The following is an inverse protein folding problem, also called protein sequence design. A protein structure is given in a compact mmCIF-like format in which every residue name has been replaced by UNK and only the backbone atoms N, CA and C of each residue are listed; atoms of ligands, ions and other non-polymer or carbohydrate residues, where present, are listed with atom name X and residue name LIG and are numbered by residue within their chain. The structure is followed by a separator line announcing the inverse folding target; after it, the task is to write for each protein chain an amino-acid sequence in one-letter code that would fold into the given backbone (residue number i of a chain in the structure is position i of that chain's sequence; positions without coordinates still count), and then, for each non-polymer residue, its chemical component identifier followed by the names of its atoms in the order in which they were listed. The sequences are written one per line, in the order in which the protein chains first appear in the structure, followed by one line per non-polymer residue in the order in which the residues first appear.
data_IF_270692501701
#
_entry.id   IF_270692501701
#
_cell.length_a   1.000
_cell.length_b   1.000
_cell.length_c   1.000
_cell.angle_alpha   90.00
_cell.angle_beta   90.00
_cell.angle_gamma   90.00
#
_symmetry.space_group_name_H-M   'P 1'
#
loop_
_entity.id
_entity.type
_entity.pdbx_description
1 polymer ?
#
# COMPACT_ATOMS: atom_id res chain seq x y z
N UNK A 1 -35.81 -49.02 -27.57
CA UNK A 1 -36.68 -47.68 -27.31
C UNK A 1 -36.38 -47.14 -25.81
N UNK A 2 -35.47 -46.09 -25.77
CA UNK A 2 -36.10 -45.08 -24.48
C UNK A 2 -34.25 -44.67 -24.44
N UNK A 3 -34.12 -43.49 -25.43
CA UNK A 3 -32.89 -42.72 -25.20
C UNK A 3 -33.35 -41.49 -23.86
N UNK A 4 -32.52 -41.60 -23.19
CA UNK A 4 -32.21 -40.65 -22.08
C UNK A 4 -31.89 -39.57 -22.74
N UNK A 5 -32.56 -39.01 -22.56
CA UNK A 5 -32.28 -36.56 -22.97
C UNK A 5 -31.86 -36.22 -21.53
N UNK A 6 -30.87 -36.57 -21.27
CA UNK A 6 -30.03 -35.72 -19.97
C UNK A 6 -29.57 -34.21 -20.44
N UNK A 7 -30.52 -33.52 -20.95
CA UNK A 7 -30.76 -31.97 -21.31
C UNK A 7 -30.18 -31.52 -19.40
N UNK A 8 -28.64 -30.95 -19.84
CA UNK A 8 -28.68 -30.01 -19.00
C UNK A 8 -29.68 -28.66 -18.18
N UNK A 9 -30.34 -28.87 -17.14
CA UNK A 9 -30.94 -28.24 -16.43
C UNK A 9 -30.10 -26.68 -16.91
N UNK A 10 -30.94 -25.68 -17.83
CA UNK A 10 -30.32 -24.59 -18.10
C UNK A 10 -30.53 -24.35 -16.92
N UNK A 11 -29.37 -23.31 -15.71
CA UNK A 11 -29.30 -22.48 -14.95
C UNK A 11 -29.56 -21.48 -15.21
N UNK A 12 -30.95 -20.64 -15.02
CA UNK A 12 -31.38 -19.51 -15.07
C UNK A 12 -30.11 -18.11 -15.08
N UNK A 13 -29.73 -17.69 -16.23
CA UNK A 13 -28.79 -16.85 -15.85
C UNK A 13 -29.09 -15.41 -15.41
N UNK A 14 -30.47 -15.61 -14.93
CA UNK A 14 -31.07 -14.35 -13.85
C UNK A 14 -30.59 -14.40 -12.02
N UNK A 15 -29.71 -15.19 -11.62
CA UNK A 15 -29.38 -15.63 -10.41
C UNK A 15 -27.82 -15.13 -10.19
N UNK A 16 -27.45 -14.23 -11.22
CA UNK A 16 -26.05 -13.69 -11.15
C UNK A 16 -26.15 -12.33 -11.01
N UNK A 17 -26.94 -12.21 -9.51
CA UNK A 17 -27.34 -11.33 -9.25
C UNK A 17 -26.19 -10.37 -8.74
N UNK A 18 -25.82 -9.17 -8.77
CA UNK A 18 -25.22 -8.25 -8.60
C UNK A 18 -24.28 -8.33 -6.98
N UNK A 19 -23.19 -9.15 -6.60
CA UNK A 19 -23.13 -9.58 -5.67
C UNK A 19 -22.08 -8.51 -5.73
N UNK A 20 -22.35 -7.31 -4.85
CA UNK A 20 -22.08 -6.17 -4.31
C UNK A 20 -21.07 -5.97 -2.86
N UNK A 21 -21.14 -7.44 -2.35
CA UNK A 21 -20.39 -7.80 -1.19
C UNK A 21 -18.75 -7.78 -1.49
N UNK A 22 -17.86 -7.39 -0.25
CA UNK A 22 -16.59 -7.33 -0.40
C UNK A 22 -16.24 -8.44 -0.34
N UNK A 23 -14.71 -8.29 -0.92
CA UNK A 23 -14.15 -10.16 -0.58
C UNK A 23 -13.47 -9.96 0.63
N UNK A 24 -13.63 -11.09 1.15
CA UNK A 24 -12.49 -11.16 2.70
C UNK A 24 -11.29 -10.67 2.55
N UNK A 25 -10.19 -11.48 1.18
CA UNK A 25 -9.61 -10.70 0.91
C UNK A 25 -9.16 -9.24 1.08
N UNK A 26 -10.17 -8.99 0.33
CA UNK A 26 -9.77 -7.40 -0.12
C UNK A 26 -10.21 -6.55 1.74
N UNK A 27 -10.86 -7.02 2.22
CA UNK A 27 -11.15 -6.16 3.86
C UNK A 27 -9.94 -6.23 4.44
N UNK A 28 -9.39 -7.80 4.73
CA UNK A 28 -8.27 -7.86 5.28
C UNK A 28 -6.82 -6.93 5.25
N UNK A 29 -6.63 -7.13 3.52
CA UNK A 29 -5.72 -6.34 3.54
C UNK A 29 -5.53 -4.53 3.32
N UNK A 30 -6.91 -4.35 3.01
CA UNK A 30 -7.75 -2.62 2.56
C UNK A 30 -7.37 -2.28 4.42
N UNK A 31 -7.73 -3.04 5.32
CA UNK A 31 -7.85 -2.89 6.87
C UNK A 31 -6.33 -2.58 7.31
N UNK A 32 -5.59 -4.04 6.92
CA UNK A 32 -4.14 -3.79 7.46
C UNK A 32 -3.47 -2.36 6.69
N UNK A 33 -3.64 -2.00 5.45
CA UNK A 33 -3.26 -0.42 4.91
C UNK A 33 -3.48 0.58 5.26
N UNK A 34 -4.98 0.53 6.06
CA UNK A 34 -5.50 1.81 7.00
C UNK A 34 -4.56 2.07 7.64
N UNK A 35 -4.49 1.01 8.76
CA UNK A 35 -3.78 0.88 9.75
C UNK A 35 -2.25 1.31 9.49
N UNK A 36 -1.96 0.89 8.98
CA UNK A 36 -0.65 1.97 8.03
C UNK A 36 -0.50 2.79 7.92
N UNK A 37 -1.32 3.75 7.37
CA UNK A 37 -1.76 4.44 6.51
C UNK A 37 -1.92 5.49 7.54
N UNK A 38 -2.84 5.23 8.63
CA UNK A 38 -3.02 5.95 9.69
C UNK A 38 -1.88 6.26 10.24
N UNK A 39 -0.97 4.88 10.59
CA UNK A 39 0.09 5.15 11.31
C UNK A 39 1.07 6.43 10.80
N UNK A 40 1.42 5.86 9.60
CA UNK A 40 2.18 7.31 8.87
C UNK A 40 1.78 8.58 9.52
N UNK A 41 0.51 8.87 9.24
CA UNK A 41 -0.28 10.13 8.95
C UNK A 41 -0.35 10.71 10.23
N UNK A 42 -0.40 9.85 11.33
CA UNK A 42 -0.71 10.25 12.51
C UNK A 42 0.96 10.34 13.20
N UNK A 43 2.26 9.80 12.97
CA UNK A 43 3.22 10.14 12.61
C UNK A 43 3.97 11.10 12.43
N UNK A 44 3.48 11.77 11.32
CA UNK A 44 4.16 12.24 10.63
C UNK A 44 3.46 13.98 11.28
N UNK A 45 2.03 14.05 11.64
CA UNK A 45 0.95 15.03 12.03
C UNK A 45 1.54 15.15 13.37
N UNK A 46 1.88 14.16 14.05
CA UNK A 46 2.57 14.69 15.77
C UNK A 46 4.01 15.06 15.79
N UNK A 47 5.18 14.39 14.57
CA UNK A 47 6.05 15.04 14.92
C UNK A 47 6.74 16.41 14.18
N UNK A 48 5.45 16.63 13.26
CA UNK A 48 5.46 18.61 13.06
C UNK A 48 4.93 19.52 14.51
N UNK A 49 4.05 18.46 15.05
CA UNK A 49 3.46 19.33 16.39
C UNK A 49 4.30 19.06 17.49
N UNK A 50 5.38 18.55 17.49
CA UNK A 50 6.72 18.51 18.33
C UNK A 50 6.12 17.36 19.11
N UNK A 51 5.25 16.38 19.06
CA UNK A 51 4.67 15.48 20.38
C UNK A 51 5.71 13.88 19.77
N UNK A 52 6.32 13.45 21.13
CA UNK A 52 7.13 12.31 20.59
C UNK A 52 6.29 11.26 19.71
N UNK A 53 7.23 10.88 19.22
CA UNK A 53 6.87 9.09 17.95
C UNK A 53 7.00 8.19 19.29
N UNK A 54 5.89 7.50 19.48
CA UNK A 54 5.50 6.17 20.54
C UNK A 54 4.90 5.42 20.29
N UNK A 55 4.22 4.32 21.25
CA UNK A 55 3.96 3.42 21.42
C UNK A 55 1.73 3.62 20.92
N UNK A 56 1.75 4.95 21.51
CA UNK A 56 0.31 5.91 21.22
C UNK A 56 0.25 5.40 19.51
N UNK A 57 1.16 5.26 18.61
CA UNK A 57 0.87 5.17 17.27
C UNK A 57 0.26 4.00 16.79
N UNK A 58 0.76 2.67 17.45
CA UNK A 58 -0.13 1.73 17.50
C UNK A 58 -1.31 1.41 17.86
N UNK A 59 -1.99 2.65 18.79
CA UNK A 59 -3.10 2.36 18.93
C UNK A 59 -4.40 3.05 18.06
N UNK A 60 -3.64 4.48 17.61
CA UNK A 60 -3.75 5.05 16.12
C UNK A 60 -3.99 4.01 15.16
N UNK A 61 -3.85 3.26 15.22
CA UNK A 61 -3.44 2.15 13.81
C UNK A 61 -4.88 1.48 14.39
N UNK A 62 -4.32 0.83 15.62
CA UNK A 62 -5.96 -0.40 15.98
C UNK A 62 -7.14 0.61 15.73
N UNK A 63 -7.19 1.89 16.05
CA UNK A 63 -8.57 2.86 15.86
C UNK A 63 -9.07 2.85 14.36
N UNK A 64 -8.09 3.05 13.41
CA UNK A 64 -8.34 3.12 12.13
C UNK A 64 -8.68 1.75 11.72
N UNK A 65 -8.34 0.64 12.06
CA UNK A 65 -9.20 -0.61 11.85
C UNK A 65 -11.04 -0.49 12.03
N UNK A 66 -11.43 0.14 12.91
CA UNK A 66 -12.64 0.33 13.43
C UNK A 66 -13.70 -0.16 12.06
N UNK A 67 -13.61 1.04 11.16
CA UNK A 67 -14.23 1.28 10.20
C UNK A 67 -14.23 -0.07 9.17
N UNK A 68 -13.45 -0.79 9.35
CA UNK A 68 -13.61 -2.30 8.56
C UNK A 68 -14.22 -3.61 9.33
N UNK A 69 -14.96 -3.10 10.74
CA UNK A 69 -15.84 -4.09 11.53
C UNK A 69 -17.05 -4.11 10.40
N UNK A 70 -17.66 -2.60 10.26
CA UNK A 70 -19.01 -2.62 9.57
C UNK A 70 -19.23 -2.84 8.90
N UNK A 71 -18.85 -3.43 7.40
CA UNK A 71 -18.99 -4.82 6.77
C UNK A 71 -19.10 -5.95 7.20
N UNK A 72 -18.73 -6.26 7.97
CA UNK A 72 -18.78 -7.97 8.66
C UNK A 72 -20.07 -7.88 9.15
N UNK A 73 -20.17 -6.63 10.18
CA UNK A 73 -21.28 -6.76 11.48
C UNK A 73 -22.64 -6.63 10.45
N UNK A 74 -22.83 -5.86 9.19
CA UNK A 74 -23.54 -5.91 8.28
C UNK A 74 -23.87 -7.11 7.44
N UNK A 75 -22.92 -8.19 7.59
CA UNK A 75 -22.96 -9.31 6.96
C UNK A 75 -22.79 -8.69 5.00
N UNK A 76 -21.75 -7.82 4.42
CA UNK A 76 -21.35 -7.36 3.42
C UNK A 76 -19.72 -7.89 3.32
N UNK A 77 -19.87 -9.29 3.66
CA UNK A 77 -18.84 -10.02 3.28
C UNK A 77 -18.66 -11.37 2.42
N UNK A 78 -18.55 -11.45 1.43
CA UNK A 78 -18.65 -12.40 0.30
C UNK A 78 -17.53 -13.68 1.17
N UNK A 79 -17.64 -14.86 1.53
CA UNK A 79 -17.13 -15.99 1.86
C UNK A 79 -16.32 -16.36 0.97
N UNK A 80 -15.15 -15.62 0.50
CA UNK A 80 -14.28 -15.98 -1.10
C UNK A 80 -13.03 -16.38 -0.28
N UNK A 81 -13.30 -17.81 -0.30
CA UNK A 81 -11.85 -18.32 0.90
C UNK A 81 -11.45 -18.81 -0.03
N UNK A 82 -11.38 -19.32 -1.12
CA UNK A 82 -9.75 -19.86 -2.51
C UNK A 82 -9.62 -18.03 -3.24
N UNK A 83 -9.77 -16.63 -2.75
CA UNK A 83 -9.60 -15.62 -2.82
C UNK A 83 -8.83 -15.19 -1.89
N UNK A 84 -8.98 -15.67 -0.58
CA UNK A 84 -8.40 -14.80 0.93
C UNK A 84 -6.66 -15.84 0.68
N UNK A 85 -7.51 -17.25 0.56
CA UNK A 85 -5.94 -18.78 0.63
C UNK A 85 -4.99 -17.95 -0.12
N UNK A 86 -5.37 -17.83 -1.78
CA UNK A 86 -4.55 -17.45 -2.85
C UNK A 86 -3.54 -16.16 -2.01
N UNK A 87 -4.52 -15.14 -1.58
CA UNK A 87 -3.73 -13.62 -1.44
C UNK A 87 -2.92 -13.74 0.20
N UNK A 88 -3.62 -15.15 1.25
CA UNK A 88 -2.32 -15.10 1.89
C UNK A 88 -1.21 -16.02 1.99
N UNK A 89 -1.34 -17.16 0.84
CA UNK A 89 -0.16 -17.65 0.29
C UNK A 89 0.36 -17.09 -0.51
N UNK A 90 0.56 -15.72 -1.69
CA UNK A 90 1.60 -14.93 -2.20
C UNK A 90 1.72 -14.37 -0.99
N UNK A 91 1.25 -13.50 0.21
CA UNK A 91 1.95 -13.28 0.69
C UNK A 91 2.57 -13.73 1.84
N UNK A 92 2.50 -14.56 2.28
CA UNK A 92 3.63 -15.54 2.85
C UNK A 92 4.53 -15.90 1.78
N UNK A 93 4.37 -16.60 0.91
CA UNK A 93 5.44 -16.89 -0.26
C UNK A 93 6.72 -15.46 -0.26
N UNK A 94 6.58 -14.51 -0.78
CA UNK A 94 7.44 -13.43 -0.87
C UNK A 94 7.78 -12.87 0.20
N UNK A 95 7.15 -12.95 1.28
CA UNK A 95 7.62 -12.13 2.76
C UNK A 95 8.71 -13.54 3.63
N UNK A 96 8.23 -14.35 3.38
CA UNK A 96 9.34 -15.82 3.52
C UNK A 96 10.23 -15.77 2.91
N UNK A 97 10.26 -15.82 1.29
CA UNK A 97 11.75 -15.75 0.43
C UNK A 97 12.55 -14.67 0.76
N UNK A 98 11.69 -13.67 1.15
CA UNK A 98 12.16 -12.28 1.74
C UNK A 98 13.16 -12.61 2.79
N UNK A 99 12.91 -13.29 3.64
CA UNK A 99 13.59 -13.20 5.10
C UNK A 99 13.94 -14.41 5.18
N UNK A 100 13.91 -15.52 4.62
CA UNK A 100 14.86 -17.08 4.22
C UNK A 100 16.14 -16.05 3.55
N UNK A 101 16.17 -15.02 2.50
CA UNK A 101 17.62 -14.82 1.67
C UNK A 101 18.20 -13.99 2.79
N UNK A 102 17.86 -13.36 3.43
CA UNK A 102 18.64 -12.87 4.86
C UNK A 102 19.05 -13.38 5.96
N UNK A 103 18.34 -15.00 5.93
CA UNK A 103 18.58 -15.22 7.12
C UNK A 103 20.17 -15.49 7.58
N UNK A 104 20.70 -15.74 8.56
CA UNK A 104 19.99 -15.65 9.87
C UNK A 104 20.53 -14.14 10.36
N UNK A 105 21.15 -13.26 9.84
CA UNK A 105 21.00 -12.22 10.24
C UNK A 105 19.92 -11.26 9.66
N UNK A 106 19.10 -11.73 9.46
CA UNK A 106 18.08 -10.26 9.48
C UNK A 106 18.21 -9.11 8.74
N UNK A 107 19.60 -8.85 8.14
CA UNK A 107 20.00 -7.56 7.62
C UNK A 107 19.46 -7.46 6.29
N UNK A 108 19.91 -5.93 5.83
CA UNK A 108 19.66 -5.66 4.55
C UNK A 108 20.97 -6.36 3.87
N UNK A 109 20.22 -7.12 2.74
CA UNK A 109 21.84 -7.91 1.93
C UNK A 109 22.58 -7.04 0.66
N UNK A 110 21.67 -6.21 0.36
CA UNK A 110 22.42 -4.98 -0.54
C UNK A 110 23.48 -4.19 -0.08
N UNK A 111 24.14 -3.93 -1.23
CA UNK A 111 25.09 -2.92 -1.44
C UNK A 111 24.79 -1.47 -1.76
N UNK A 112 23.51 -1.40 -1.78
CA UNK A 112 23.12 0.04 -1.81
C UNK A 112 23.27 1.36 -0.85
N UNK A 113 23.74 2.36 -0.79
CA UNK A 113 23.61 3.24 -0.42
C UNK A 113 22.39 3.53 0.72
N UNK A 114 21.10 3.27 0.13
CA UNK A 114 19.99 3.76 0.45
C UNK A 114 19.64 2.69 1.34
N UNK A 115 20.28 1.22 1.90
CA UNK A 115 20.16 0.86 3.31
C UNK A 115 20.68 2.06 4.54
N UNK A 116 21.89 1.84 4.00
CA UNK A 116 22.41 2.81 5.40
C UNK A 116 21.91 4.09 5.42
N UNK A 117 21.33 4.92 4.72
CA UNK A 117 20.56 6.18 4.56
C UNK A 117 19.22 5.41 5.46
N UNK A 118 18.31 4.50 5.36
CA UNK A 118 17.48 4.14 5.63
C UNK A 118 17.70 3.76 7.32
N UNK A 119 18.75 3.14 7.53
CA UNK A 119 19.11 2.88 9.22
C UNK A 119 19.62 4.08 9.58
N UNK A 120 20.12 5.40 9.53
CA UNK A 120 19.98 6.81 9.87
C UNK A 120 19.15 7.55 10.06
N UNK A 121 18.48 7.26 9.50
CA UNK A 121 16.46 7.60 9.95
C UNK A 121 15.99 7.17 10.54
N UNK A 122 16.16 5.71 11.00
CA UNK A 122 15.19 4.76 11.84
C UNK A 122 16.11 5.45 12.66
N UNK A 123 17.55 4.85 12.97
CA UNK A 123 17.84 5.41 14.23
C UNK A 123 18.04 7.02 14.68
N UNK A 124 17.91 7.77 14.31
CA UNK A 124 17.34 8.93 14.35
C UNK A 124 16.18 9.11 15.18
N UNK A 125 14.94 8.67 14.46
CA UNK A 125 13.99 8.42 15.12
C UNK A 125 13.45 8.06 15.92
N UNK A 126 14.25 6.25 16.05
CA UNK A 126 14.34 5.89 17.27
C UNK A 126 15.10 6.34 18.89
N UNK A 127 16.03 7.08 18.85
CA UNK A 127 16.70 7.62 19.55
C UNK A 127 15.61 9.04 20.10
N UNK A 128 15.61 9.87 18.84
CA UNK A 128 15.36 11.04 19.48
C UNK A 128 13.51 11.26 19.50
N UNK A 129 12.87 10.21 19.15
CA UNK A 129 11.02 10.01 19.16
C UNK A 129 11.10 11.10 18.43
N UNK A 130 11.34 12.31 17.58
CA UNK A 130 10.87 12.79 16.70
C UNK A 130 11.08 13.14 15.68
N UNK A 131 10.55 13.51 14.76
CA UNK A 131 11.32 14.07 13.09
C UNK A 131 12.22 14.54 13.18
N UNK A 132 13.50 14.36 11.94
CA UNK A 132 14.75 15.58 11.84
C UNK A 132 14.10 16.61 11.72
N UNK A 133 14.31 18.02 12.30
CA UNK A 133 14.38 19.38 12.08
C UNK A 133 14.70 19.21 10.22
N UNK A 134 13.96 20.45 10.03
CA UNK A 134 14.58 20.66 8.57
C UNK A 134 15.63 21.74 8.16
N UNK A 135 16.72 21.77 9.21
CA UNK A 135 17.92 22.63 9.23
C UNK A 135 19.13 21.90 8.52
N UNK A 136 20.01 23.12 8.06
CA UNK A 136 21.28 22.99 7.80
C UNK A 136 22.13 22.20 9.21
N UNK A 137 22.09 22.45 9.92
CA UNK A 137 22.73 21.43 10.81
C UNK A 137 22.23 19.67 11.24
N UNK A 138 21.04 20.00 10.94
CA UNK A 138 20.23 18.35 10.43
C UNK A 138 20.49 18.21 9.40
N UNK A 139 20.99 18.67 8.58
CA UNK A 139 21.42 18.01 7.19
C UNK A 139 22.68 17.69 7.01
N UNK A 140 23.84 18.32 8.11
CA UNK A 140 24.91 18.16 8.22
C UNK A 140 25.17 16.60 8.72
N UNK A 141 24.09 15.93 9.66
CA UNK A 141 24.43 14.71 10.46
C UNK A 141 23.74 13.64 9.38
N UNK A 142 22.26 13.72 8.79
CA UNK A 142 21.77 12.95 8.20
C UNK A 142 21.46 13.54 6.61
N UNK A 143 22.57 14.18 5.94
CA UNK A 143 22.76 14.34 4.84
C UNK A 143 21.67 14.49 3.52
N UNK A 144 21.10 13.87 3.17
CA UNK A 144 20.36 13.41 2.07
C UNK A 144 18.91 12.85 2.95
N UNK A 145 18.62 12.30 4.02
CA UNK A 145 18.04 11.65 4.69
C UNK A 145 17.21 13.17 5.37
N UNK A 146 17.53 14.06 5.73
CA UNK A 146 16.84 15.18 6.62
C UNK A 146 15.78 15.46 5.48
N UNK A 147 16.08 15.23 4.23
CA UNK A 147 14.57 15.90 3.53
C UNK A 147 13.73 14.25 2.93
N UNK A 148 14.23 13.52 3.35
CA UNK A 148 13.74 11.76 2.73
C UNK A 148 12.49 11.38 3.58
N UNK A 149 11.55 11.36 2.62
CA UNK A 149 10.26 10.72 3.50
C UNK A 149 10.18 9.67 4.30
N UNK A 150 9.42 9.93 5.54
CA UNK A 150 9.85 9.54 6.99
C UNK A 150 8.46 8.04 7.08
N UNK A 151 7.92 8.11 6.28
CA UNK A 151 6.75 7.14 6.13
C UNK A 151 7.35 5.46 6.26
N UNK A 152 8.35 5.21 5.32
CA UNK A 152 8.85 3.41 5.92
C UNK A 152 9.45 3.77 7.33
N UNK A 153 10.31 4.45 7.64
CA UNK A 153 10.56 4.47 8.91
C UNK A 153 9.90 4.35 10.11
N UNK A 154 8.63 5.37 9.99
CA UNK A 154 7.75 5.11 11.28
C UNK A 154 6.80 3.24 11.23
N UNK A 155 6.72 3.06 9.93
CA UNK A 155 6.57 1.29 10.28
C UNK A 155 7.36 0.85 10.88
N UNK A 156 8.53 1.35 10.28
CA UNK A 156 9.99 0.45 11.14
C UNK A 156 9.88 0.35 12.69
N UNK A 157 9.64 1.65 13.56
CA UNK A 157 9.53 2.08 14.69
C UNK A 157 8.20 1.62 15.69
N UNK A 158 7.16 1.57 14.90
CA UNK A 158 5.73 0.56 15.19
C UNK A 158 6.28 -0.78 14.97
N UNK A 159 6.46 -1.60 13.98
CA UNK A 159 6.98 -3.05 13.82
C UNK A 159 8.55 -2.94 14.94
N UNK A 160 9.15 -2.12 15.28
CA UNK A 160 10.05 -2.61 16.43
C UNK A 160 9.40 -2.39 17.86
N UNK A 161 8.51 -1.28 17.85
CA UNK A 161 7.68 -1.85 19.13
C UNK A 161 6.93 -2.59 19.54
N UNK A 162 6.01 -3.49 18.42
CA UNK A 162 5.37 -3.96 18.98
C UNK A 162 5.55 -5.40 18.85
N UNK A 163 7.18 -5.89 17.91
CA UNK A 163 7.82 -6.88 18.46
C UNK A 163 9.03 -7.45 19.70
N UNK A 164 8.76 -5.74 20.48
CA UNK A 164 9.70 -5.27 21.31
C UNK A 164 11.25 -5.66 20.86
N UNK A 165 11.54 -5.23 19.91
CA UNK A 165 13.23 -5.78 18.82
C UNK A 165 13.71 -4.04 18.99
N UNK A 166 15.20 -4.04 18.91
CA UNK A 166 15.91 -3.26 18.45
C UNK A 166 15.09 -2.48 16.87
N UNK A 167 14.99 -1.26 16.75
CA UNK A 167 14.54 -0.73 15.64
C UNK A 167 15.11 -0.90 13.88
N UNK A 168 16.23 -1.23 14.46
CA UNK A 168 17.31 -1.69 12.95
C UNK A 168 17.45 -3.05 12.66
N UNK A 169 16.80 -3.72 13.90
CA UNK A 169 16.93 -5.24 13.67
C UNK A 169 15.69 -5.77 12.95
N UNK A 170 14.62 -4.61 12.70
CA UNK A 170 13.33 -4.85 12.22
C UNK A 170 13.22 -4.51 11.15
N UNK A 171 14.04 -3.07 10.68
CA UNK A 171 14.07 -2.75 9.59
C UNK A 171 14.25 -3.75 8.51
N UNK A 172 14.71 -4.28 7.64
CA UNK A 172 14.22 -5.55 6.89
C UNK A 172 13.55 -6.43 6.73
N UNK A 173 12.88 -6.68 7.88
CA UNK A 173 11.94 -7.86 8.43
C UNK A 173 10.50 -7.11 8.02
N UNK A 174 10.40 -5.47 8.09
CA UNK A 174 9.45 -4.58 8.05
C UNK A 174 9.64 -4.92 6.43
N UNK A 175 10.52 -4.51 5.80
CA UNK A 175 10.27 -4.58 4.23
C UNK A 175 10.21 -5.87 3.65
N UNK A 176 10.44 -6.96 4.23
CA UNK A 176 10.25 -8.21 3.59
C UNK A 176 8.85 -8.53 3.78
N UNK A 177 8.17 -8.03 4.84
CA UNK A 177 6.63 -8.28 5.13
C UNK A 177 5.94 -7.20 4.67
N UNK A 178 5.94 -5.91 3.85
CA UNK A 178 5.61 -4.84 2.99
C UNK A 178 5.67 -5.58 1.48
N UNK A 179 6.52 -6.33 0.60
CA UNK A 179 6.43 -6.90 -0.17
C UNK A 179 5.61 -8.17 0.43
N UNK A 180 5.37 -9.22 1.21
CA UNK A 180 3.89 -10.06 0.59
C UNK A 180 3.10 -9.32 1.13
N UNK A 181 2.60 -7.98 1.88
CA UNK A 181 1.46 -7.58 1.74
C UNK A 181 0.81 -7.06 0.50
N UNK A 182 1.80 -6.04 -0.52
CA UNK A 182 1.99 -6.00 -1.99
C UNK A 182 1.53 -7.45 -2.33
N UNK A 183 2.23 -8.51 -2.59
CA UNK A 183 2.18 -9.77 -2.53
C UNK A 183 0.59 -10.11 -2.65
N UNK A 184 -0.01 -9.72 -1.46
CA UNK A 184 -1.41 -10.33 -0.97
C UNK A 184 -2.58 -9.21 -1.71
N UNK A 185 -1.64 -8.18 -1.75
CA UNK A 185 -2.68 -6.93 -2.66
C UNK A 185 -2.98 -7.07 -3.85
N UNK A 186 -2.14 -7.12 -4.77
CA UNK A 186 -2.14 -7.58 -6.00
C UNK A 186 -2.89 -9.03 -6.50
N UNK A 187 -2.94 -9.78 -5.73
CA UNK A 187 -3.95 -11.10 -5.47
C UNK A 187 -5.73 -10.65 -5.31
N UNK A 188 -6.04 -10.14 -4.43
CA UNK A 188 -7.05 -9.48 -4.19
C UNK A 188 -7.39 -8.08 -4.96
N UNK A 189 -7.00 -7.17 -5.73
CA UNK A 189 -7.30 -6.52 -6.71
C UNK A 189 -7.63 -7.39 -8.14
N UNK A 190 -6.75 -8.26 -8.16
CA UNK A 190 -6.86 -8.75 -9.52
C UNK A 190 -8.46 -10.38 -9.15
N UNK A 191 -8.97 -10.83 -8.27
CA UNK A 191 -10.00 -11.16 -7.75
C UNK A 191 -11.12 -10.65 -7.38
N UNK A 192 -10.87 -9.00 -7.70
CA UNK A 192 -12.08 -8.19 -7.70
C UNK A 192 -13.29 -7.82 -8.26
N UNK A 193 -14.37 -7.04 -8.16
CA UNK A 193 -15.62 -7.47 -8.57
C UNK A 193 -15.62 -7.98 -10.07
N UNK A 194 -14.81 -7.75 -10.82
CA UNK A 194 -14.63 -8.28 -12.08
C UNK A 194 -14.41 -9.41 -12.75
N UNK A 195 -14.02 -9.95 -11.56
CA UNK A 195 -13.60 -11.00 -11.58
C UNK A 195 -15.18 -12.16 -11.38
N UNK A 196 -15.81 -11.40 -10.39
CA UNK A 196 -16.89 -12.58 -10.05
C UNK A 196 -18.02 -13.07 -11.27
N UNK A 197 -18.13 -12.29 -12.27
CA UNK A 197 -18.51 -12.74 -13.68
C UNK A 197 -17.84 -13.49 -14.41
N UNK A 198 -16.50 -13.76 -14.26
CA UNK A 198 -15.69 -14.43 -15.07
C UNK A 198 -15.85 -16.09 -14.61
N UNK A 199 -15.52 -17.03 -15.96
CA UNK A 199 -15.67 -18.34 -15.80
C UNK A 199 -14.50 -18.93 -14.82
N UNK A 200 -14.70 -20.04 -13.86
CA UNK A 200 -13.95 -20.47 -12.87
C UNK A 200 -12.33 -20.94 -13.25
N UNK A 201 -12.45 -21.17 -14.61
CA UNK A 201 -11.08 -21.07 -15.25
C UNK A 201 -10.24 -19.75 -15.55
N UNK A 202 -10.93 -18.94 -15.92
CA UNK A 202 -10.41 -17.60 -15.69
C UNK A 202 -10.37 -16.75 -14.45
N UNK A 203 -10.78 -16.99 -13.34
CA UNK A 203 -10.49 -16.96 -11.91
C UNK A 203 -9.50 -17.50 -11.44
N UNK A 204 -9.02 -19.13 -12.06
CA UNK A 204 -8.00 -19.79 -11.29
C UNK A 204 -6.59 -19.16 -11.93
N UNK A 205 -7.14 -18.55 -13.37
CA UNK A 205 -5.70 -17.89 -13.81
C UNK A 205 -5.21 -16.89 -13.66
N UNK A 206 -6.43 -15.66 -13.14
CA UNK A 206 -6.02 -14.72 -12.59
C UNK A 206 -5.47 -14.47 -10.97
N UNK A 207 -5.72 -15.38 -10.55
CA UNK A 207 -5.61 -15.77 -8.68
C UNK A 207 -4.18 -16.56 -8.88
N UNK A 208 -3.65 -16.93 -10.23
CA UNK A 208 -2.36 -17.37 -10.32
C UNK A 208 -1.22 -16.61 -11.40
N UNK A 209 -1.71 -15.40 -12.46
CA UNK A 209 -0.88 -14.55 -13.21
C UNK A 209 -0.76 -13.38 -11.97
N UNK A 210 -1.52 -13.05 -11.12
CA UNK A 210 -0.82 -11.73 -10.49
C UNK A 210 -0.17 -11.66 -9.72
N UNK A 211 0.23 -12.87 -9.18
CA UNK A 211 1.55 -13.23 -8.41
C UNK A 211 2.90 -13.47 -9.06
N UNK A 212 2.65 -14.06 -10.25
CA UNK A 212 3.56 -14.80 -11.15
C UNK A 212 4.16 -13.15 -12.00
N UNK A 213 2.75 -12.54 -12.16
CA UNK A 213 3.50 -11.26 -12.91
C UNK A 213 4.61 -10.57 -12.02
N UNK A 214 4.09 -10.58 -10.66
CA UNK A 214 4.88 -9.86 -9.67
C UNK A 214 6.74 -9.74 -9.67
N UNK A 215 6.09 -11.40 -9.53
CA UNK A 215 7.67 -12.41 -9.35
C UNK A 215 8.51 -12.09 -11.05
N UNK A 216 8.07 -11.73 -12.27
CA UNK A 216 8.51 -11.53 -13.63
C UNK A 216 9.28 -10.53 -14.09
N UNK A 217 9.29 -9.25 -13.18
CA UNK A 217 10.05 -8.05 -12.85
C UNK A 217 10.28 -8.38 -11.47
N UNK A 218 11.56 -9.56 -11.21
CA UNK A 218 12.52 -9.45 -10.30
C UNK A 218 13.56 -8.47 -9.98
N UNK A 219 13.70 -7.98 -11.23
CA UNK A 219 14.42 -6.77 -11.13
C UNK A 219 13.70 -4.90 -10.43
N UNK A 220 13.00 -5.43 -11.19
CA UNK A 220 11.55 -4.30 -9.90
C UNK A 220 11.06 -4.17 -8.67
N UNK A 221 10.44 -6.13 -8.58
CA UNK A 221 10.27 -6.40 -6.84
C UNK A 221 11.74 -6.36 -6.10
N UNK A 222 11.90 -7.95 -6.36
CA UNK A 222 12.64 -8.40 -5.34
C UNK A 222 14.38 -7.70 -5.19
N UNK A 223 14.83 -7.43 -6.71
CA UNK A 223 16.02 -6.96 -6.51
C UNK A 223 15.83 -5.34 -6.11
N UNK A 224 14.62 -4.78 -6.38
CA UNK A 224 14.50 -3.52 -6.17
C UNK A 224 14.54 -3.38 -4.46
N UNK A 225 14.27 -4.04 -3.26
CA UNK A 225 14.32 -4.13 -2.13
C UNK A 225 15.33 -5.17 -1.80
N UNK A 226 15.35 -6.02 -2.13
CA UNK A 226 17.20 -7.01 -1.44
C UNK A 226 18.32 -6.67 -2.11
N UNK A 227 18.38 -5.97 -3.27
CA UNK A 227 19.59 -5.41 -3.34
C UNK A 227 19.73 -3.89 -3.32
N UNK A 228 18.55 -3.32 -4.02
CA UNK A 228 18.75 -1.78 -4.43
C UNK A 228 18.15 -1.11 -2.68
N UNK A 229 17.63 -1.71 -1.87
CA UNK A 229 17.22 -1.15 -0.81
C UNK A 229 15.91 -0.06 -0.56
N UNK A 230 15.20 -0.37 -2.33
CA UNK A 230 14.29 1.11 -2.04
C UNK A 230 12.84 0.48 -1.55
N UNK A 231 13.17 0.80 0.09
CA UNK A 231 12.25 0.21 1.07
C UNK A 231 10.66 1.62 1.25
N UNK A 232 10.96 2.49 0.89
CA UNK A 232 10.32 3.41 0.79
C UNK A 232 9.73 3.24 -0.66
N UNK A 233 9.68 3.05 -1.85
CA UNK A 233 9.33 2.66 -3.00
C UNK A 233 8.54 1.64 -3.15
N UNK A 234 8.98 0.01 -2.19
CA UNK A 234 8.09 -0.68 -1.94
C UNK A 234 7.18 -0.81 -0.81
N UNK A 235 7.29 0.24 0.08
CA UNK A 235 5.90 0.63 0.49
C UNK A 235 4.97 1.71 0.29
N UNK A 236 5.43 2.11 -0.55
CA UNK A 236 4.94 3.20 -1.82
C UNK A 236 4.19 2.91 -2.61
N UNK A 237 4.27 1.23 -3.38
CA UNK A 237 3.93 0.43 -3.99
C UNK A 237 2.72 0.23 -3.48
N UNK A 238 2.92 -0.42 -2.14
CA UNK A 238 1.67 -1.52 -1.51
C UNK A 238 0.32 -0.03 -1.09
N UNK A 239 0.88 1.60 -0.97
CA UNK A 239 -0.06 2.89 -0.64
C UNK A 239 -0.78 2.85 -1.92
N UNK A 240 -0.11 2.90 -2.94
CA UNK A 240 -0.63 3.30 -4.27
C UNK A 240 -1.24 1.83 -5.30
N UNK A 241 -1.23 0.94 -4.82
CA UNK A 241 -2.68 -0.60 -5.00
C UNK A 241 -3.43 -0.21 -3.70
N UNK A 242 -3.79 0.17 -2.58
CA UNK A 242 -4.46 0.19 -1.80
C UNK A 242 -5.27 1.73 -2.51
N UNK A 243 -4.70 2.46 -3.00
CA UNK A 243 -5.60 3.84 -3.26
C UNK A 243 -6.50 3.06 -4.88
N UNK A 244 -5.65 2.26 -5.37
CA UNK A 244 -6.68 1.94 -6.58
C UNK A 244 -7.78 1.01 -6.37
N UNK A 245 -7.60 0.34 -5.28
CA UNK A 245 -8.72 -0.37 -4.46
C UNK A 245 -10.02 0.23 -3.72
N UNK A 246 -9.27 1.57 -3.12
CA UNK A 246 -10.51 2.14 -2.67
C UNK A 246 -11.22 2.76 -3.33
N UNK A 247 -10.62 3.29 -4.45
CA UNK A 247 -10.90 4.51 -5.86
C UNK A 247 -12.18 2.89 -6.61
N UNK A 248 -11.83 1.90 -7.01
CA UNK A 248 -12.27 0.88 -7.60
C UNK A 248 -13.63 -0.25 -7.10
N UNK A 249 -12.84 -0.91 -6.01
CA UNK A 249 -13.66 -2.23 -5.43
C UNK A 249 -15.46 -1.81 -4.86
N UNK A 250 -15.59 -0.46 -5.53
CA UNK A 250 -17.44 -0.42 -4.81
C UNK A 250 -18.13 0.82 -5.68
N UNK A 251 -19.00 -0.46 -6.83
CA UNK A 251 -19.93 0.17 -7.99
C UNK A 251 -19.95 1.96 -7.64
N UNK A 252 -20.67 1.90 -6.42
CA UNK A 252 -20.71 3.52 -5.67
C UNK A 252 -19.78 3.67 -4.97
N UNK A 253 -19.05 5.28 -4.84
CA UNK A 253 -18.08 5.94 -4.25
C UNK A 253 -18.81 6.37 -2.49
N UNK A 254 -18.80 5.59 -1.75
CA UNK A 254 -19.02 5.52 -0.52
C UNK A 254 -17.98 6.91 -0.31
N UNK A 255 -18.59 7.87 1.28
CA UNK A 255 -17.39 8.50 1.94
C UNK A 255 -16.92 8.31 2.44
N UNK A 256 -16.77 6.92 3.31
CA UNK A 256 -16.05 6.00 3.94
C UNK A 256 -14.59 5.25 2.93
N UNK A 257 -15.37 5.05 1.52
CA UNK A 257 -14.26 5.33 0.80
C UNK A 257 -13.37 6.01 0.60
N UNK A 258 -13.73 7.26 0.35
CA UNK A 258 -12.99 8.33 -0.21
C UNK A 258 -12.49 8.94 0.81
N UNK A 259 -12.52 8.45 2.38
CA UNK A 259 -11.76 9.04 3.19
C UNK A 259 -10.67 8.03 3.67
N UNK A 260 -10.81 6.41 3.77
CA UNK A 260 -9.78 5.51 3.13
C UNK A 260 -8.87 6.14 2.11
N UNK A 261 -9.26 6.17 0.85
CA UNK A 261 -8.53 6.98 0.17
C UNK A 261 -7.65 7.78 -0.08
N UNK A 262 -8.19 9.10 0.86
CA UNK A 262 -7.12 10.37 0.90
C UNK A 262 -6.38 9.87 2.60
N UNK A 263 -6.81 9.33 3.23
CA UNK A 263 -5.56 8.95 4.58
C UNK A 263 -4.52 7.98 3.32
N UNK A 264 -4.99 6.90 2.56
CA UNK A 264 -4.13 6.32 2.21
C UNK A 264 -2.86 7.52 0.96
N UNK A 265 -3.55 8.45 0.31
CA UNK A 265 -2.77 9.11 -0.17
C UNK A 265 -2.10 10.00 0.14
N UNK A 266 -2.27 10.77 1.20
CA UNK A 266 -1.79 10.96 2.54
C UNK A 266 -0.56 10.46 3.12
N UNK A 267 -0.88 9.50 3.49
CA UNK A 267 0.27 8.00 3.67
C UNK A 267 1.78 7.90 2.79
N UNK A 268 1.37 7.71 1.57
CA UNK A 268 1.80 7.86 0.28
C UNK A 268 3.04 9.07 0.08
N UNK A 269 1.94 10.46 -0.23
CA UNK A 269 2.68 11.53 0.41
C UNK A 269 3.80 11.54 0.78
N UNK A 270 3.61 11.18 2.29
CA UNK A 270 5.21 11.15 2.87
C UNK A 270 5.55 10.14 3.07
N UNK A 271 5.44 8.88 2.36
CA UNK A 271 6.42 7.95 1.84
C UNK A 271 7.25 7.65 0.69
N UNK A 272 6.15 8.06 -0.32
CA UNK A 272 6.95 7.90 -1.61
C UNK A 272 6.05 8.80 -2.55
N UNK A 273 6.02 10.44 -2.19
CA UNK A 273 5.60 11.45 -3.12
C UNK A 273 5.31 11.31 -4.93
N UNK A 274 6.13 10.56 -5.28
CA UNK A 274 6.51 10.49 -6.77
C UNK A 274 5.12 9.53 -7.32
N UNK A 275 4.69 9.05 -6.90
CA UNK A 275 3.91 7.96 -7.28
C UNK A 275 2.11 8.54 -6.67
N UNK A 276 1.99 9.74 -6.46
CA UNK A 276 0.76 9.85 -5.61
C UNK A 276 0.09 10.37 -6.71
N UNK A 277 0.80 11.07 -7.97
CA UNK A 277 0.04 11.32 -9.27
C UNK A 277 -0.75 10.49 -9.76
N UNK A 278 -0.63 9.15 -9.81
CA UNK A 278 -1.56 8.37 -10.24
C UNK A 278 -2.84 7.60 -9.73
N UNK A 279 -2.94 7.43 -9.05
CA UNK A 279 -3.99 6.99 -7.91
C UNK A 279 -5.13 8.38 -7.66
N UNK A 280 -4.63 9.37 -7.63
CA UNK A 280 -4.80 10.55 -7.37
C UNK A 280 -5.86 11.20 -8.63
N UNK A 281 -5.31 11.29 -10.12
CA UNK A 281 -5.61 11.07 -11.55
C UNK A 281 -6.82 10.04 -11.52
N UNK A 282 -6.43 8.73 -11.44
CA UNK A 282 -7.93 8.10 -10.94
C UNK A 282 -8.89 8.00 -10.33
N UNK A 283 -8.45 8.72 -8.93
CA UNK A 283 -9.83 9.07 -8.24
C UNK A 283 -10.66 10.39 -8.84
N UNK A 284 -10.23 10.85 -9.47
CA UNK A 284 -10.47 12.12 -10.02
C UNK A 284 -11.41 11.84 -11.47
N UNK A 285 -11.25 11.07 -12.16
CA UNK A 285 -11.58 10.10 -12.73
C UNK A 285 -12.72 9.28 -12.73
N UNK A 286 -12.34 8.47 -11.22
CA UNK A 286 -14.11 8.17 -10.60
C UNK A 286 -14.88 8.80 -9.96
N UNK A 287 -14.57 10.06 -9.27
CA UNK A 287 -15.51 11.05 -8.97
C UNK A 287 -16.42 11.66 -10.35
N UNK A 288 -15.94 11.68 -11.12
CA UNK A 288 -15.95 12.77 -12.41
C UNK A 288 -17.39 11.96 -12.79
N UNK A 289 -17.02 9.91 -12.53
CA UNK A 289 -17.90 8.97 -13.53
C UNK A 289 -19.32 8.66 -12.70
N UNK A 290 -18.71 8.73 -10.93
CA UNK A 290 -19.75 8.04 -10.22
C UNK A 290 -20.45 8.86 -9.02
N UNK A 291 -20.15 10.02 -9.23
CA UNK A 291 -20.76 10.79 -8.07
C UNK A 291 -21.12 12.55 -9.11
N UNK A 292 -22.31 12.87 -8.20
CA UNK A 292 -22.87 14.23 -8.95
C UNK A 292 -23.51 14.92 -7.76
N UNK A 293 -23.60 16.47 -7.98
CA UNK A 293 -24.33 17.34 -6.53
C UNK A 293 -23.38 17.22 -5.56
N UNK A 294 -23.62 17.69 -4.54
CA UNK A 294 -23.59 17.93 -2.94
C UNK A 294 -22.09 16.70 -2.84
N UNK A 295 -22.55 15.48 -3.03
CA UNK A 295 -21.91 14.49 -2.66
C UNK A 295 -20.08 14.03 -3.07
N UNK A 296 -20.67 14.29 -4.50
CA UNK A 296 -19.17 15.20 -5.17
C UNK A 296 -18.14 15.90 -4.16
N UNK A 297 -18.21 16.85 -3.60
CA UNK A 297 -17.58 17.98 -2.84
C UNK A 297 -17.37 17.25 -1.46
N UNK A 298 -17.83 16.61 -1.07
CA UNK A 298 -17.49 15.86 -0.05
C UNK A 298 -16.33 14.60 -0.32
N UNK A 299 -16.93 14.23 -0.93
CA UNK A 299 -15.88 12.59 -1.37
C UNK A 299 -14.63 13.53 -1.97
N UNK A 300 -14.56 14.13 -2.53
CA UNK A 300 -13.43 14.73 -3.59
C UNK A 300 -12.42 15.72 -1.94
N UNK A 301 -13.41 17.07 -1.18
CA UNK A 301 -12.52 16.29 0.40
C UNK A 301 -12.38 15.91 1.44
N UNK A 302 -12.63 14.30 1.14
CA UNK A 302 -12.09 13.05 1.85
C UNK A 302 -10.85 12.77 0.73
N UNK A 303 -10.92 13.05 0.22
CA UNK A 303 -10.21 11.96 -0.74
C UNK A 303 -9.16 12.91 -0.88
N UNK A 304 -9.15 14.20 -1.42
CA UNK A 304 -8.21 15.28 -1.87
C UNK A 304 -7.53 16.32 -0.39
N UNK A 305 -8.38 16.11 0.79
CA UNK A 305 -7.63 17.42 1.84
C UNK A 305 -6.36 16.22 2.80
N UNK A 306 -6.84 15.35 3.08
CA UNK A 306 -5.47 15.04 3.58
C UNK A 306 -4.39 14.90 2.85
N UNK A 307 -3.92 14.57 1.64
CA UNK A 307 -2.88 14.26 1.29
C UNK A 307 -2.57 15.77 0.52
N UNK A 308 -3.38 16.94 0.23
CA UNK A 308 -3.10 18.26 0.12
C UNK A 308 -2.03 18.97 1.19
N UNK A 309 -3.15 18.76 2.34
CA UNK A 309 -2.41 18.75 4.22
C UNK A 309 -1.24 18.41 4.04
N UNK A 310 -0.99 16.69 3.98
CA UNK A 310 0.71 16.44 3.56
C UNK A 310 1.40 16.90 3.10
N UNK A 311 1.19 17.56 1.48
CA UNK A 311 1.60 17.81 0.57
C UNK A 311 2.63 19.28 0.72
N UNK A 312 1.57 20.06 2.00
CA UNK A 312 2.17 21.16 2.27
C UNK A 312 3.05 21.17 3.72
N UNK A 313 2.65 20.11 4.61
CA UNK A 313 3.12 20.42 5.98
C UNK A 313 4.00 19.43 5.84
N UNK A 314 4.90 18.93 4.84
CA UNK A 314 5.82 17.60 5.13
C UNK A 314 6.30 17.37 3.65
N UNK A 315 6.11 17.33 2.58
CA UNK A 315 6.27 16.98 1.16
C UNK A 315 6.92 18.53 0.66
N UNK A 316 6.71 19.52 0.72
CA UNK A 316 6.83 20.97 0.33
C UNK A 316 8.17 21.81 0.82
N UNK A 317 8.34 21.50 2.22
CA UNK A 317 9.36 21.56 2.86
C UNK A 317 11.06 21.26 2.50
N UNK A 318 10.19 19.73 2.25
CA UNK A 318 11.35 19.05 1.63
C UNK A 318 11.98 19.01 0.39
N UNK A 319 11.10 19.18 -0.72
CA UNK A 319 10.89 19.23 -2.15
C UNK A 319 12.27 20.08 -2.66
N UNK A 320 12.22 21.30 -1.93
CA UNK A 320 13.76 22.14 -2.09
C UNK A 320 15.24 21.30 -2.28
N UNK A 321 15.17 20.42 -0.74
CA UNK A 321 16.39 19.25 -1.06
C UNK A 321 16.44 17.93 -1.63
N UNK A 322 15.25 17.53 -2.36
CA UNK A 322 14.87 16.31 -3.39
C UNK A 322 15.40 17.23 -4.31
N UNK A 323 15.38 18.58 -5.16
CA UNK A 323 15.96 18.76 -5.91
C UNK A 323 17.09 18.78 -6.54
N UNK A 324 18.11 19.26 -5.49
CA UNK A 324 19.22 19.16 -5.22
C UNK A 324 19.94 17.90 -5.55
N UNK A 325 19.50 17.50 -4.72
CA UNK A 325 19.29 15.29 -5.36
C UNK A 325 19.46 14.81 -6.68
N UNK A 326 18.23 15.44 -7.17
CA UNK A 326 17.76 14.80 -8.64
C UNK A 326 18.74 15.47 -9.42
N UNK A 327 19.24 16.42 -9.20
CA UNK A 327 19.90 17.51 -10.09
C UNK A 327 21.55 16.69 -10.30
N UNK A 328 21.82 16.40 -8.90
CA UNK A 328 23.01 14.86 -8.94
C UNK A 328 23.12 14.07 -9.51
N UNK A 329 22.42 13.20 -9.02
CA UNK A 329 22.18 11.59 -9.48
C UNK A 329 21.81 11.42 -11.11
N UNK A 330 21.45 12.15 -11.89
CA UNK A 330 21.57 12.15 -13.27
C UNK A 330 21.07 11.19 -14.16
N UNK A 331 20.40 10.08 -13.43
CA UNK A 331 19.65 8.89 -14.46
C UNK A 331 18.41 8.44 -12.82
N UNK A 332 17.52 7.97 -13.50
CA UNK A 332 16.09 7.31 -12.83
C UNK A 332 14.65 7.84 -12.82
N UNK A 333 14.67 9.03 -13.41
CA UNK A 333 13.48 9.65 -13.60
C UNK A 333 12.89 9.41 -14.76
N UNK A 334 13.21 8.17 -15.96
CA UNK A 334 12.21 7.86 -17.08
C UNK A 334 11.04 6.61 -16.41
N UNK A 335 9.97 7.21 -16.57
CA UNK A 335 8.94 5.81 -16.23
C UNK A 335 9.13 5.21 -17.64
N UNK A 336 9.49 4.04 -17.27
CA UNK A 336 9.57 3.02 -18.38
C UNK A 336 8.14 2.18 -18.47
N UNK A 337 7.69 1.59 -19.65
CA UNK A 337 6.04 0.73 -19.69
C UNK A 337 6.75 -0.38 -18.65
N UNK A 338 7.87 -1.21 -18.71
CA UNK A 338 7.63 -2.12 -17.81
C UNK A 338 7.86 -1.55 -15.86
N UNK A 339 8.09 -0.60 -15.76
CA UNK A 339 7.50 -0.33 -14.07
C UNK A 339 6.30 0.43 -14.40
N UNK A 340 5.61 0.57 -15.09
CA UNK A 340 4.22 0.65 -15.04
C UNK A 340 3.53 -0.54 -14.75
N UNK A 341 4.22 -1.71 -15.03
CA UNK A 341 3.60 -3.12 -15.23
C UNK A 341 2.33 -3.45 -13.75
N UNK A 342 3.05 -3.22 -12.55
CA UNK A 342 2.16 -4.01 -11.43
C UNK A 342 1.01 -3.04 -11.64
N UNK A 343 0.95 -1.70 -12.15
CA UNK A 343 -0.16 -0.99 -12.12
C UNK A 343 -1.21 -1.25 -13.17
N UNK A 344 -0.35 -1.58 -14.38
CA UNK A 344 -1.48 -1.69 -15.83
C UNK A 344 -2.22 -2.99 -15.39
N UNK A 345 -1.48 -4.64 -14.67
CA UNK A 345 -1.99 -5.43 -14.53
C UNK A 345 -3.36 -5.47 -13.15
N UNK A 346 -2.84 -4.60 -12.36
CA UNK A 346 -4.37 -4.20 -11.09
C UNK A 346 -4.91 -3.38 -11.69
N UNK A 347 -5.02 -3.11 -13.03
CA UNK A 347 -6.14 -2.18 -14.07
C UNK A 347 -6.89 -2.80 -14.84
N UNK A 348 -5.90 -3.94 -15.28
CA UNK A 348 -6.51 -5.47 -16.07
C UNK A 348 -7.59 -6.23 -15.56
N UNK A 349 -7.96 -6.09 -13.98
CA UNK A 349 -8.83 -7.08 -12.52
C UNK A 349 -9.52 -6.49 -12.35
N UNK A 350 -9.91 -5.10 -12.61
CA UNK A 350 -10.59 -3.77 -12.00
C UNK A 350 -11.54 -3.38 -12.78
#
# INVERSE_FOLDING_TARGET
MRAFALLPKNHSTHDAVDDTRISGAWLLFATIGTMLAALVVAGILAGHAGLPLGGWLLGVALVAALPSFVPVLRGRVAPRWAELAAALLAACAVAGAGLYAAWPSLLPMGISVDAAHHMQLVDWLATQRALPPITNATRGLLGEMNAYPAGFALLVLAAARAAGQPALEILYPSAAIVGGLVAGVVVALAAGPCSATQPRAWQALLLLAGPLLLLTHTTFFMDAYLDQSYYTMLFGVLLTLLAFGHALALPRWPLAAAAQLGLTLAALASTYPLWVPLPAALAVLVLLRRSHGTQMLWQAALAFGPPVLMGVLDVLPRSRAGQAVLAHQGLVALPTLARLAPILLALLGG
#
